data_IF_298005089606
#
_entry.id   IF_298005089606
#
_cell.length_a   1.000
_cell.length_b   1.000
_cell.length_c   1.000
_cell.angle_alpha   90.00
_cell.angle_beta   90.00
_cell.angle_gamma   90.00
#
_symmetry.space_group_name_H-M   'P 1'
#
loop_
_entity.id
_entity.type
_entity.pdbx_description
1 polymer ?
#
# COMPACT_ATOMS: atom_id res chain seq x y z
N UNK A 1 -12.15 -3.98 11.96
CA UNK A 1 -13.26 -2.83 11.71
C UNK A 1 -13.26 -2.01 12.78
N UNK A 2 -13.12 -2.70 14.30
CA UNK A 2 -13.18 -1.74 15.08
C UNK A 2 -11.91 -0.66 15.23
N UNK A 3 -10.55 -1.36 14.95
CA UNK A 3 -9.77 -0.24 15.06
C UNK A 3 -9.57 0.91 13.31
N UNK A 4 -9.87 0.96 12.40
CA UNK A 4 -10.50 1.61 12.04
C UNK A 4 -11.52 3.20 12.07
N UNK A 5 -12.28 2.87 13.56
CA UNK A 5 -13.43 3.17 13.64
C UNK A 5 -13.55 3.76 14.95
N UNK A 6 -13.16 3.42 15.77
CA UNK A 6 -12.56 3.42 16.90
C UNK A 6 -11.35 2.93 17.82
N UNK A 7 -9.98 3.64 17.18
CA UNK A 7 -8.50 3.58 17.54
C UNK A 7 -8.61 3.45 18.71
N UNK A 8 -7.42 2.53 19.46
CA UNK A 8 -6.81 2.81 20.77
C UNK A 8 -6.04 3.83 21.51
N UNK A 9 -6.81 5.02 22.41
CA UNK A 9 -6.16 5.60 22.87
C UNK A 9 -4.60 5.56 23.15
N UNK A 10 -3.87 6.51 22.48
CA UNK A 10 -2.52 6.49 21.89
C UNK A 10 -2.02 5.58 21.07
N UNK A 11 -2.81 4.87 20.23
CA UNK A 11 -2.44 3.83 18.95
C UNK A 11 -2.48 4.69 17.46
N UNK A 12 -1.35 4.19 16.67
CA UNK A 12 -1.37 4.50 15.42
C UNK A 12 -1.94 3.32 14.64
N UNK A 13 -2.65 3.29 13.69
CA UNK A 13 -3.26 2.35 13.01
C UNK A 13 -2.72 2.89 11.59
N UNK A 14 -2.37 1.74 11.12
CA UNK A 14 -1.72 1.79 9.65
C UNK A 14 -1.77 0.27 8.65
N UNK A 15 -2.43 0.74 7.56
CA UNK A 15 -2.86 -0.25 6.54
C UNK A 15 -1.59 -0.17 5.57
N UNK A 16 -1.08 -1.62 5.94
CA UNK A 16 0.07 -2.25 5.29
C UNK A 16 0.01 -2.91 4.33
N UNK A 17 0.72 -2.61 2.61
CA UNK A 17 0.97 -3.56 1.66
C UNK A 17 2.31 -3.33 0.82
N UNK A 18 2.08 -4.20 0.11
CA UNK A 18 3.42 -3.86 -1.03
C UNK A 18 3.08 -3.72 -2.79
N UNK A 19 2.95 -3.18 -3.45
CA UNK A 19 2.93 -2.69 -4.81
C UNK A 19 3.86 -3.34 -5.48
N UNK A 20 3.79 -5.11 -5.94
CA UNK A 20 4.54 -5.59 -6.43
C UNK A 20 4.83 -5.06 -7.91
N UNK A 21 6.04 -5.87 -8.62
CA UNK A 21 6.35 -5.27 -9.83
C UNK A 21 5.92 -4.22 -11.00
N UNK A 22 6.10 -2.94 -10.31
CA UNK A 22 6.10 -1.63 -10.64
C UNK A 22 6.96 -1.62 -11.90
N UNK A 23 6.37 -1.47 -12.82
CA UNK A 23 7.64 -1.48 -14.16
C UNK A 23 8.16 -0.16 -14.57
N UNK A 24 9.19 0.17 -14.80
CA UNK A 24 9.98 1.01 -15.45
C UNK A 24 9.78 1.20 -17.27
N UNK A 25 8.81 1.71 -17.99
CA UNK A 25 8.53 1.84 -19.21
C UNK A 25 8.68 2.81 -19.79
N UNK A 26 9.58 2.70 -21.09
CA UNK A 26 10.10 4.02 -21.93
C UNK A 26 9.21 3.70 -23.05
N UNK A 27 8.48 4.39 -23.64
CA UNK A 27 7.45 4.90 -24.65
C UNK A 27 8.30 4.96 -25.60
N UNK A 28 7.88 4.24 -26.74
CA UNK A 28 9.06 4.81 -28.37
C UNK A 28 7.93 6.47 -28.75
N UNK A 29 7.04 6.97 -28.27
CA UNK A 29 6.90 8.39 -28.80
C UNK A 29 6.50 8.68 -27.57
N UNK A 30 6.51 10.08 -27.02
CA UNK A 30 6.13 10.58 -25.87
C UNK A 30 4.82 11.08 -25.86
N UNK A 31 4.43 10.65 -24.69
CA UNK A 31 2.81 11.16 -24.41
C UNK A 31 2.48 12.44 -25.08
N UNK A 32 1.60 12.55 -25.63
CA UNK A 32 1.49 14.54 -25.54
C UNK A 32 0.35 14.91 -24.95
N UNK A 33 0.28 16.23 -24.71
CA UNK A 33 -0.72 16.70 -23.13
C UNK A 33 -1.79 16.98 -24.34
N UNK A 34 -3.28 16.89 -23.83
CA UNK A 34 -4.75 17.11 -24.02
C UNK A 34 -4.58 18.22 -24.81
N UNK A 35 -5.60 18.30 -25.78
CA UNK A 35 -5.61 19.56 -26.50
C UNK A 35 -7.03 19.22 -26.52
N UNK A 36 -8.31 20.62 -26.54
CA UNK A 36 -9.49 20.81 -26.44
C UNK A 36 -9.50 19.58 -27.94
N UNK A 37 -10.71 18.98 -27.91
CA UNK A 37 -11.04 18.11 -28.76
C UNK A 37 -10.44 16.46 -29.46
N UNK A 38 -9.17 16.77 -28.84
CA UNK A 38 -7.95 15.63 -28.75
C UNK A 38 -7.98 14.77 -27.73
N UNK A 39 -8.18 13.44 -27.72
CA UNK A 39 -8.30 12.52 -26.57
C UNK A 39 -6.99 12.32 -26.21
N UNK A 40 -5.96 12.08 -25.18
CA UNK A 40 -4.60 11.17 -25.02
C UNK A 40 -4.12 10.20 -25.84
N UNK A 41 -3.22 10.31 -26.69
CA UNK A 41 -2.92 9.40 -27.49
C UNK A 41 -1.37 8.86 -27.30
N UNK A 42 -1.31 7.26 -26.73
CA UNK A 42 -0.43 6.96 -26.53
C UNK A 42 -0.01 5.46 -27.18
N UNK A 43 0.97 5.27 -27.78
CA UNK A 43 1.98 4.18 -28.51
C UNK A 43 1.53 3.34 -27.49
N UNK A 44 1.18 1.94 -28.25
CA UNK A 44 1.37 0.57 -27.66
C UNK A 44 3.00 0.11 -27.30
N UNK A 45 3.75 0.56 -28.02
CA UNK A 45 4.95 0.19 -28.24
C UNK A 45 5.91 0.60 -26.78
N UNK A 46 6.53 -0.40 -26.48
CA UNK A 46 7.46 0.22 -25.47
C UNK A 46 8.88 -0.33 -25.08
N UNK A 47 9.76 -0.34 -24.21
CA UNK A 47 10.91 -0.85 -23.96
C UNK A 47 10.99 -0.82 -22.37
N UNK A 48 10.86 -1.99 -21.71
CA UNK A 48 11.09 -2.12 -20.49
C UNK A 48 12.58 -2.49 -19.95
N UNK A 49 12.79 -1.34 -18.59
CA UNK A 49 13.94 -0.94 -17.84
C UNK A 49 14.04 -1.98 -16.94
N UNK A 50 13.27 -2.32 -16.08
CA UNK A 50 13.15 -3.24 -15.24
C UNK A 50 12.03 -3.23 -14.54
N UNK A 51 12.11 -3.86 -13.35
CA UNK A 51 10.89 -3.62 -12.19
C UNK A 51 11.11 -3.42 -10.65
N UNK A 52 10.42 -2.93 -9.84
CA UNK A 52 10.22 -2.59 -8.70
C UNK A 52 9.30 -3.01 -7.61
N UNK A 53 9.52 -2.91 -6.20
CA UNK A 53 8.50 -3.28 -6.10
C UNK A 53 8.24 -2.10 -4.50
N UNK A 54 6.97 -1.46 -4.25
CA UNK A 54 6.69 -0.59 -3.14
C UNK A 54 6.37 -0.87 -1.95
N UNK A 55 6.50 -0.65 -0.72
CA UNK A 55 6.27 -1.21 0.43
C UNK A 55 5.26 0.26 1.13
N UNK A 56 4.24 -0.04 1.41
CA UNK A 56 3.86 1.65 1.63
C UNK A 56 2.96 1.19 3.23
N UNK A 57 2.71 1.97 4.17
CA UNK A 57 2.09 1.79 5.08
C UNK A 57 1.62 3.38 5.10
N UNK A 58 -0.12 3.09 5.36
CA UNK A 58 -1.35 4.53 5.10
C UNK A 58 -1.85 4.71 6.34
N UNK A 59 -1.09 5.86 7.18
CA UNK A 59 -1.92 5.84 8.46
C UNK A 59 -3.53 6.18 8.24
N UNK A 60 -4.83 5.38 9.00
CA UNK A 60 -6.14 5.21 8.57
C UNK A 60 -6.66 7.11 8.83
N UNK A 61 -6.01 7.71 10.12
CA UNK A 61 -6.89 8.80 10.61
C UNK A 61 -6.02 10.02 10.06
N UNK A 62 -4.92 10.20 9.84
CA UNK A 62 -4.66 11.35 8.94
C UNK A 62 -4.46 11.26 7.13
N UNK A 63 -4.24 10.02 6.46
CA UNK A 63 -4.52 9.79 4.99
C UNK A 63 -2.42 9.70 4.88
N UNK A 64 -1.25 9.71 6.04
CA UNK A 64 0.12 9.83 5.46
C UNK A 64 0.40 8.71 5.16
N UNK A 65 1.22 8.41 3.96
CA UNK A 65 1.78 7.34 4.12
C UNK A 65 3.31 7.52 4.23
N UNK A 66 3.74 6.42 4.54
CA UNK A 66 5.28 5.78 5.02
C UNK A 66 5.77 4.93 3.73
N UNK A 67 6.60 5.13 2.85
CA UNK A 67 7.12 4.37 1.46
C UNK A 67 8.37 3.68 1.69
N UNK A 68 8.75 2.57 1.31
CA UNK A 68 10.36 1.65 1.21
C UNK A 68 9.91 1.30 0.18
N UNK A 69 11.22 1.71 -0.76
CA UNK A 69 11.57 1.23 -2.42
C UNK A 69 12.60 -0.10 -2.07
N UNK A 70 11.71 -1.06 -2.66
CA UNK A 70 12.70 -2.64 -2.95
C UNK A 70 12.97 -3.30 -4.03
N UNK A 71 14.03 -3.66 -4.94
CA UNK A 71 14.05 -4.63 -6.21
C UNK A 71 13.33 -5.84 -6.13
N UNK A 72 13.09 -6.61 -4.31
CA UNK A 72 12.62 -7.77 -4.49
C UNK A 72 11.58 -7.46 -3.01
N UNK A 73 10.71 -8.60 -3.00
CA UNK A 73 9.44 -8.31 -1.81
C UNK A 73 9.30 -9.58 -1.17
N UNK A 74 10.51 -9.89 -0.52
CA UNK A 74 10.65 -10.98 0.37
C UNK A 74 10.43 -10.52 1.66
N UNK A 75 10.33 -11.72 2.96
CA UNK A 75 9.70 -10.98 4.12
C UNK A 75 11.75 -10.57 4.43
N UNK A 76 12.85 -10.56 3.90
CA UNK A 76 13.69 -9.84 4.44
C UNK A 76 12.90 -8.27 4.07
N UNK A 77 12.92 -8.29 2.88
CA UNK A 77 12.59 -6.73 2.47
C UNK A 77 11.05 -5.81 3.72
N UNK A 78 10.36 -6.56 3.62
CA UNK A 78 9.36 -6.20 4.89
C UNK A 78 9.69 -5.99 6.14
N UNK A 79 10.48 -7.10 6.39
CA UNK A 79 11.21 -6.32 7.89
C UNK A 79 12.09 -5.61 7.64
N UNK A 80 12.53 -4.97 6.70
CA UNK A 80 13.19 -3.72 6.75
C UNK A 80 12.34 -2.81 6.58
N UNK A 81 11.37 -2.43 5.90
CA UNK A 81 10.31 -1.51 6.17
C UNK A 81 9.77 -1.42 7.19
N UNK A 82 9.43 -2.99 8.27
CA UNK A 82 8.98 -2.58 9.51
C UNK A 82 9.81 -2.10 10.99
N UNK A 83 11.50 -1.84 10.37
CA UNK A 83 12.54 -1.49 10.87
C UNK A 83 12.33 -0.05 10.81
N UNK A 84 12.00 0.41 9.30
CA UNK A 84 11.77 1.35 8.73
C UNK A 84 10.68 2.43 9.74
N UNK A 85 9.42 1.89 9.79
CA UNK A 85 8.31 2.06 10.12
C UNK A 85 9.02 2.64 12.21
N UNK A 86 9.21 1.85 12.42
CA UNK A 86 10.12 1.50 14.06
C UNK A 86 10.24 3.11 14.22
N UNK A 87 10.94 2.92 13.09
CA UNK A 87 12.19 4.23 13.73
C UNK A 87 11.56 6.04 12.70
N UNK A 88 10.91 6.14 12.11
CA UNK A 88 9.80 7.12 11.46
C UNK A 88 8.36 7.51 12.82
N UNK A 89 7.92 6.49 13.00
CA UNK A 89 6.62 6.60 13.94
C UNK A 89 6.31 6.64 15.30
N UNK A 90 6.37 7.65 16.14
CA UNK A 90 6.82 8.14 17.50
C UNK A 90 6.95 6.56 18.58
N UNK A 91 7.44 6.79 19.37
CA UNK A 91 8.30 5.62 20.46
C UNK A 91 7.40 5.56 21.24
N UNK A 92 6.05 6.45 21.47
CA UNK A 92 5.51 6.65 22.47
C UNK A 92 4.00 5.66 22.37
N UNK A 93 3.73 5.72 21.02
CA UNK A 93 2.51 5.06 20.16
C UNK A 93 2.48 3.34 20.36
N UNK A 94 1.64 2.68 20.61
CA UNK A 94 1.45 1.48 19.90
C UNK A 94 0.71 1.44 18.48
N UNK A 95 1.19 0.76 17.51
CA UNK A 95 1.64 0.81 16.51
C UNK A 95 0.58 -0.87 16.06
N UNK A 96 -0.39 -0.38 15.20
CA UNK A 96 -1.62 -1.58 14.74
C UNK A 96 -1.04 -1.81 12.66
N UNK A 97 -0.78 -2.79 12.89
CA UNK A 97 -0.47 -2.52 11.17
C UNK A 97 -1.81 -3.46 10.61
N UNK A 98 -2.51 -3.14 9.28
CA UNK A 98 -3.30 -3.88 9.23
C UNK A 98 -2.70 -4.87 8.25
N UNK A 99 -2.28 -5.53 7.83
CA UNK A 99 -1.51 -6.32 6.49
C UNK A 99 -2.84 -7.25 5.77
N UNK A 100 -2.88 -7.37 4.77
CA UNK A 100 -3.04 -8.81 4.25
C UNK A 100 -2.53 -9.81 4.66
N UNK A 101 -3.33 -10.89 3.93
CA UNK A 101 -2.94 -12.53 4.62
C UNK A 101 -1.75 -13.29 4.04
N UNK A 102 -0.97 -12.50 3.63
CA UNK A 102 0.26 -13.00 2.36
C UNK A 102 1.23 -14.14 3.83
N UNK A 103 1.97 -14.35 2.74
CA UNK A 103 2.67 -15.50 3.58
C UNK A 103 3.92 -15.28 4.16
N UNK A 104 4.54 -14.03 3.50
CA UNK A 104 6.08 -13.36 3.65
C UNK A 104 5.51 -12.60 5.06
N UNK A 105 4.40 -11.97 5.40
CA UNK A 105 3.81 -11.10 6.41
C UNK A 105 3.80 -12.55 8.00
N UNK A 106 4.16 -13.45 7.86
CA UNK A 106 4.20 -15.01 8.95
C UNK A 106 5.19 -15.55 8.89
N UNK A 107 6.38 -14.72 8.17
CA UNK A 107 7.42 -15.64 8.06
C UNK A 107 8.23 -15.69 9.21
N UNK A 108 9.26 -16.88 9.88
CA UNK A 108 9.67 -16.72 10.92
C UNK A 108 10.64 -15.90 11.30
N UNK A 109 11.11 -15.10 10.56
CA UNK A 109 12.02 -13.56 10.73
C UNK A 109 11.14 -12.48 11.39
N UNK A 110 9.66 -12.66 10.62
CA UNK A 110 8.75 -11.50 11.17
C UNK A 110 8.29 -11.73 12.51
N UNK A 111 8.20 -12.77 12.81
CA UNK A 111 7.22 -13.41 14.22
C UNK A 111 8.50 -12.64 15.43
N UNK A 112 9.41 -13.32 14.85
CA UNK A 112 10.66 -13.11 15.87
C UNK A 112 11.30 -11.27 15.75
N UNK A 113 10.74 -10.54 14.66
CA UNK A 113 10.86 -9.36 14.98
C UNK A 113 9.76 -8.47 16.21
N UNK A 114 8.54 -9.43 15.32
CA UNK A 114 6.94 -8.82 16.66
C UNK A 114 7.67 -9.10 18.03
N UNK A 115 7.88 -10.01 18.35
CA UNK A 115 8.19 -10.31 19.58
C UNK A 115 9.22 -9.68 20.16
N UNK A 116 9.92 -8.93 19.46
CA UNK A 116 10.79 -8.31 20.11
C UNK A 116 10.79 -6.54 19.87
N UNK A 117 9.49 -6.37 19.54
CA UNK A 117 8.68 -4.72 18.91
C UNK A 117 6.96 -5.13 19.91
N UNK A 118 7.26 -5.26 21.11
CA UNK A 118 5.63 -6.15 21.83
C UNK A 118 4.88 -4.80 21.43
N UNK A 119 4.82 -3.41 20.92
CA UNK A 119 4.22 -2.10 20.34
C UNK A 119 3.59 -2.40 18.91
N UNK A 120 4.11 -3.25 18.36
CA UNK A 120 3.91 -3.88 17.26
C UNK A 120 2.54 -4.53 16.93
N UNK A 121 1.67 -4.34 16.66
CA UNK A 121 0.54 -5.62 16.35
C UNK A 121 -0.02 -5.95 15.24
N UNK A 122 0.21 -6.64 14.69
CA UNK A 122 -0.50 -7.71 13.70
C UNK A 122 -1.19 -7.78 12.98
N UNK A 123 -2.07 -7.02 12.11
CA UNK A 123 -3.54 -7.60 11.94
C UNK A 123 -3.95 -7.77 10.36
N UNK A 124 -4.36 -8.91 10.69
CA UNK A 124 -5.00 -9.54 9.44
C UNK A 124 -6.44 -9.62 8.40
N UNK A 125 -6.19 -9.05 7.45
CA UNK A 125 -7.56 -8.74 6.89
C UNK A 125 -8.45 -10.05 6.19
N UNK A 126 -9.30 -10.94 6.39
CA UNK A 126 -9.43 -11.68 6.24
C UNK A 126 -9.68 -12.10 4.56
N UNK A 127 -9.33 -13.24 4.48
CA UNK A 127 -8.79 -14.09 2.92
C UNK A 127 -9.92 -13.18 2.06
N UNK A 128 -9.52 -12.63 0.95
CA UNK A 128 -10.09 -12.18 -0.33
C UNK A 128 -10.72 -11.03 0.37
N UNK A 129 -10.15 -10.38 1.01
CA UNK A 129 -11.09 -8.82 1.47
C UNK A 129 -10.03 -7.85 1.66
N UNK A 130 -9.48 -7.86 -0.32
CA UNK A 130 -8.02 -7.25 -0.02
C UNK A 130 -8.74 -5.78 -0.34
N UNK A 131 -10.02 -5.22 -0.88
CA UNK A 131 -10.55 -4.20 -0.79
C UNK A 131 -10.98 -2.89 0.77
N UNK A 132 -10.64 -3.85 2.04
CA UNK A 132 -10.41 -3.52 3.47
C UNK A 132 -9.05 -2.93 3.39
N UNK A 133 -7.90 -2.72 3.01
CA UNK A 133 -6.66 -2.02 2.42
C UNK A 133 -6.84 -0.72 1.89
N UNK A 134 -6.56 0.41 2.70
CA UNK A 134 -7.08 1.03 1.98
C UNK A 134 -5.74 1.64 1.46
N UNK A 135 -4.38 1.12 1.67
CA UNK A 135 -3.27 1.79 1.00
C UNK A 135 -3.24 1.11 -0.55
N UNK A 136 -4.29 -0.24 -0.77
CA UNK A 136 -4.18 -0.71 -2.27
C UNK A 136 -5.35 0.45 -3.02
N UNK A 137 -6.23 0.94 -2.12
CA UNK A 137 -6.39 2.39 -2.73
C UNK A 137 -5.57 3.49 -3.73
N UNK A 138 -4.71 3.71 -2.05
CA UNK A 138 -3.79 4.63 -2.65
C UNK A 138 -2.56 4.43 -3.60
N UNK A 139 -2.56 2.85 -3.99
CA UNK A 139 -1.45 2.03 -5.27
C UNK A 139 -2.46 2.80 -5.95
N UNK A 140 -3.72 2.25 -5.85
CA UNK A 140 -4.69 2.68 -7.63
C UNK A 140 -4.04 3.96 -8.15
N UNK A 141 -4.38 5.17 -7.06
CA UNK A 141 -4.18 6.12 -7.30
C UNK A 141 -2.44 6.71 -7.92
N UNK A 142 -1.57 6.41 -7.57
CA UNK A 142 -0.33 6.08 -7.46
C UNK A 142 0.30 5.54 -9.02
N UNK A 143 -0.73 4.79 -9.44
CA UNK A 143 -0.47 3.56 -10.55
C UNK A 143 -1.36 5.16 -11.98
N UNK A 144 -2.28 5.37 -11.28
CA UNK A 144 -3.65 6.11 -12.60
C UNK A 144 -2.81 7.16 -13.01
N UNK A 145 -2.82 8.42 -11.92
CA UNK A 145 -1.90 9.53 -11.72
C UNK A 145 -0.37 9.22 -11.92
N UNK A 146 0.16 8.55 -11.79
CA UNK A 146 1.86 8.90 -11.92
C UNK A 146 2.19 7.56 -12.47
N UNK A 147 2.19 6.73 -12.34
CA UNK A 147 2.54 5.25 -12.63
C UNK A 147 2.64 5.35 -14.55
N UNK A 148 0.91 5.37 -15.08
CA UNK A 148 0.16 4.81 -16.13
C UNK A 148 1.12 5.98 -17.29
N UNK A 149 1.23 6.98 -16.64
CA UNK A 149 1.61 8.88 -17.53
C UNK A 149 2.73 8.97 -17.78
N UNK A 150 3.56 8.34 -16.57
CA UNK A 150 4.88 8.68 -17.01
C UNK A 150 5.79 7.55 -18.05
N UNK A 151 7.17 8.42 -18.17
CA UNK A 151 7.88 7.53 -19.06
C UNK A 151 9.45 7.51 -18.65
N UNK A 152 9.72 6.36 -18.20
CA UNK A 152 10.97 6.08 -17.31
C UNK A 152 11.89 5.36 -17.65
N UNK A 153 13.11 5.80 -18.34
CA UNK A 153 13.94 5.26 -18.96
C UNK A 153 14.95 4.41 -18.31
N UNK A 154 15.23 4.32 -17.52
CA UNK A 154 15.86 3.62 -16.18
C UNK A 154 14.88 3.35 -14.81
N UNK A 155 14.97 2.14 -14.09
CA UNK A 155 14.64 2.40 -12.89
C UNK A 155 14.78 3.10 -11.38
N UNK A 156 15.59 3.98 -11.70
CA UNK A 156 16.07 4.83 -10.64
C UNK A 156 15.25 5.80 -10.99
N UNK A 157 14.76 6.74 -12.31
CA UNK A 157 14.06 7.47 -12.27
C UNK A 157 12.49 7.21 -11.76
N UNK A 158 12.05 5.90 -12.10
CA UNK A 158 10.71 5.35 -12.11
C UNK A 158 10.85 5.32 -9.98
N UNK A 159 11.79 5.38 -9.49
CA UNK A 159 11.70 5.58 -8.27
C UNK A 159 11.99 6.64 -7.66
N UNK A 160 12.56 7.55 -7.86
CA UNK A 160 12.48 9.02 -7.81
C UNK A 160 11.12 9.48 -8.19
N UNK A 161 10.66 9.11 -9.36
CA UNK A 161 8.91 9.57 -9.15
C UNK A 161 8.30 9.51 -8.41
N UNK A 162 8.31 8.10 -7.79
CA UNK A 162 7.47 7.59 -6.67
C UNK A 162 7.80 7.87 -5.35
N UNK A 163 9.05 8.24 -5.14
CA UNK A 163 9.34 8.71 -4.02
C UNK A 163 8.51 10.44 -4.03
N UNK A 164 9.03 11.19 -4.64
CA UNK A 164 8.47 12.44 -5.01
C UNK A 164 6.87 12.45 -4.96
N UNK A 165 6.20 11.57 -5.78
CA UNK A 165 4.53 10.76 -5.74
C UNK A 165 4.39 11.13 -3.65
N UNK A 166 4.98 10.46 -3.00
CA UNK A 166 4.83 9.88 -1.64
C UNK A 166 4.96 11.59 -0.89
N UNK A 167 6.18 12.51 -1.42
CA UNK A 167 6.24 13.67 -0.73
C UNK A 167 4.55 14.19 -1.21
N UNK A 168 4.71 14.53 -2.09
CA UNK A 168 3.51 15.13 -2.83
C UNK A 168 2.20 14.83 -2.21
N UNK A 169 1.90 13.47 -1.90
CA UNK A 169 1.03 13.40 -1.14
C UNK A 169 0.68 13.78 0.00
N UNK A 170 1.88 13.50 1.09
CA UNK A 170 1.87 13.92 2.37
C UNK A 170 2.30 15.31 2.33
N UNK A 171 2.55 15.96 1.73
CA UNK A 171 2.10 17.81 1.47
C UNK A 171 0.83 18.21 1.86
N UNK A 172 -0.60 17.54 1.42
CA UNK A 172 -1.77 17.67 1.72
C UNK A 172 -2.23 16.26 2.27
N UNK A 173 -1.87 15.23 3.13
CA UNK A 173 -2.42 14.22 3.31
C UNK A 173 -4.41 14.07 2.80
N UNK A 174 -4.94 13.12 2.03
CA UNK A 174 -6.61 12.56 2.47
C UNK A 174 -6.68 11.36 2.78
N UNK A 175 -7.07 11.20 3.94
CA UNK A 175 -7.52 10.26 4.81
C UNK A 175 -9.03 9.63 3.92
N UNK A 176 -8.72 8.58 3.37
CA UNK A 176 -10.11 7.66 3.01
C UNK A 176 -11.01 7.57 4.08
N UNK A 177 -12.11 8.16 4.00
CA UNK A 177 -13.43 8.11 4.94
C UNK A 177 -14.34 6.73 4.48
N UNK A 178 -14.73 6.23 5.33
CA UNK A 178 -15.31 4.83 4.84
C UNK A 178 -16.70 5.90 5.29
N UNK A 179 -17.52 5.37 4.04
CA UNK A 179 -19.05 6.23 3.69
C UNK A 179 -20.20 5.08 4.92
N UNK A 180 -19.37 4.08 4.99
CA UNK A 180 -20.33 2.72 5.56
C UNK A 180 -20.34 2.44 7.17
N UNK A 181 -20.96 2.41 7.60
CA UNK A 181 -20.88 1.39 9.10
C UNK A 181 -20.28 0.71 9.35
N UNK A 182 -19.40 0.30 10.75
CA UNK A 182 -19.12 -0.34 11.00
C UNK A 182 -19.85 -2.14 10.89
N UNK A 183 -20.87 -2.07 10.96
CA UNK A 183 -22.04 -3.23 11.12
C UNK A 183 -22.15 -3.20 9.79
N UNK A 184 -22.38 -2.51 9.04
CA UNK A 184 -22.55 -2.68 7.53
C UNK A 184 -21.26 -3.16 6.72
N UNK A 185 -20.18 -3.07 7.03
CA UNK A 185 -18.69 -3.85 6.54
C UNK A 185 -18.14 -4.67 7.17
N UNK A 186 -19.11 -5.12 8.49
CA UNK A 186 -19.11 -6.06 9.11
C UNK A 186 -20.06 -7.07 8.28
N UNK A 187 -20.97 -6.92 8.11
CA UNK A 187 -22.59 -7.10 7.57
C UNK A 187 -22.19 -8.23 6.10
N UNK A 188 -21.45 -7.19 5.49
CA UNK A 188 -20.79 -7.11 4.02
C UNK A 188 -19.48 -8.82 3.95
N UNK A 189 -18.77 -8.08 4.83
CA UNK A 189 -17.47 -9.22 5.34
C UNK A 189 -18.14 -10.41 5.51
N UNK A 190 -19.31 -11.10 6.45
CA UNK A 190 -19.31 -12.12 6.96
C UNK A 190 -20.18 -12.20 5.44
N UNK A 191 -20.85 -11.93 5.11
CA UNK A 191 -22.10 -11.76 3.64
C UNK A 191 -21.31 -12.80 2.47
N UNK A 192 -19.96 -11.79 2.76
CA UNK A 192 -18.63 -12.61 1.54
C UNK A 192 -18.14 -13.90 1.89
N UNK A 193 -17.47 -13.86 3.24
CA UNK A 193 -17.06 -15.05 3.71
C UNK A 193 -18.34 -16.35 3.65
N UNK A 194 -19.11 -16.01 4.21
CA UNK A 194 -20.10 -17.32 3.99
C UNK A 194 -21.02 -17.33 2.18
N UNK A 195 -20.20 -16.72 1.49
CA UNK A 195 -20.18 -17.40 -0.36
C UNK A 195 -19.35 -17.97 -0.87
N UNK A 196 -18.13 -18.09 0.43
CA UNK A 196 -17.15 -19.19 -0.42
C UNK A 196 -17.16 -20.32 0.44
N UNK A 197 -17.34 -21.66 0.14
CA UNK A 197 -17.53 -22.92 0.01
C UNK A 197 -16.14 -23.37 0.69
N UNK A 198 -15.79 -23.38 1.86
CA UNK A 198 -14.77 -24.03 1.90
C UNK A 198 -13.44 -23.68 2.91
N UNK A 199 -13.66 -21.99 3.16
CA UNK A 199 -12.50 -21.51 4.12
C UNK A 199 -13.23 -21.90 5.86
N UNK A 200 -12.92 -23.40 5.97
CA UNK A 200 -12.79 -23.95 7.00
C UNK A 200 -12.07 -24.78 7.43
N UNK A 201 -11.17 -24.28 8.52
CA UNK A 201 -9.65 -25.34 9.01
C UNK A 201 -8.35 -24.61 8.64
#
# INVERSE_FOLDING_TARGET
MGLYLDPPEKALVLCVDEKSQIQALDRSAPVLPMMPGMPERRTHDYVRHGVTTLFAALDVATGEVIGSIHRRHRAAEFKKFLTKLDKEVPANLDVHLICDNYSTHKAPAIRKWLEAHPRFHMHFTPTYSSWLNQVERWFGLLTDKKIRRGVHKNLQALERDIRAWIAQWNDDPKPFVWTKDADEILQRLTAYLDRIPGAGH
#
